data_IF_440524210034
#
_entry.id   IF_440524210034
#
_cell.length_a   1.000
_cell.length_b   1.000
_cell.length_c   1.000
_cell.angle_alpha   90.00
_cell.angle_beta   90.00
_cell.angle_gamma   90.00
#
_symmetry.space_group_name_H-M   'P 1'
#
loop_
_entity.id
_entity.type
_entity.pdbx_description
1 polymer ?
#
# COMPACT_ATOMS: atom_id res chain seq x y z
N UNK A 1 13.44 16.35 60.33
CA UNK A 1 12.35 15.48 59.30
C UNK A 1 12.02 16.29 58.21
N UNK A 2 12.11 17.74 57.80
CA UNK A 2 11.75 18.49 56.55
C UNK A 2 12.61 17.98 55.26
N UNK A 3 13.88 17.53 55.45
CA UNK A 3 14.84 17.10 54.61
C UNK A 3 14.63 15.96 53.62
N UNK A 4 13.49 15.03 53.92
CA UNK A 4 12.95 13.74 53.78
C UNK A 4 12.30 13.71 53.01
N UNK A 5 10.83 14.48 53.31
CA UNK A 5 9.44 15.12 52.41
C UNK A 5 10.15 15.39 50.85
N UNK A 6 11.21 16.39 50.85
CA UNK A 6 11.23 17.19 49.49
C UNK A 6 12.33 16.05 48.63
N UNK A 7 12.80 15.28 49.28
CA UNK A 7 13.20 13.77 48.57
C UNK A 7 12.53 12.94 47.77
N UNK A 8 11.23 12.67 48.76
CA UNK A 8 10.31 11.34 48.67
C UNK A 8 9.34 11.75 47.38
N UNK A 9 9.34 13.30 47.85
CA UNK A 9 8.12 14.34 46.64
C UNK A 9 8.64 14.10 45.00
N UNK A 10 9.95 14.20 45.09
CA UNK A 10 10.94 14.17 43.63
C UNK A 10 10.64 12.68 43.00
N UNK A 11 11.15 11.58 43.55
CA UNK A 11 10.64 10.24 43.97
C UNK A 11 9.75 10.09 43.02
N UNK A 12 9.09 10.45 43.45
CA UNK A 12 6.92 10.21 43.40
C UNK A 12 6.97 11.00 41.59
N UNK A 13 7.69 11.96 41.79
CA UNK A 13 7.15 12.66 39.97
C UNK A 13 7.97 11.70 39.19
N UNK A 14 8.94 11.66 39.61
CA UNK A 14 10.22 10.92 38.53
C UNK A 14 9.48 9.15 37.99
N UNK A 15 8.27 8.58 39.05
CA UNK A 15 8.10 7.31 38.74
C UNK A 15 6.71 7.41 37.95
N UNK A 16 6.33 8.52 38.25
CA UNK A 16 5.13 8.94 37.45
C UNK A 16 5.33 9.69 35.78
N UNK A 17 6.55 9.57 35.87
CA UNK A 17 7.12 10.02 34.18
C UNK A 17 7.70 8.97 33.91
N UNK A 18 7.95 7.92 34.37
CA UNK A 18 9.02 6.87 33.61
C UNK A 18 7.21 5.88 33.17
N UNK A 19 6.27 5.70 33.56
CA UNK A 19 4.91 5.45 33.08
C UNK A 19 4.28 5.67 31.84
N UNK A 20 4.95 6.88 31.03
CA UNK A 20 4.73 7.49 29.75
C UNK A 20 5.43 7.11 29.04
N UNK A 21 6.51 5.89 28.36
CA UNK A 21 6.66 5.65 27.81
C UNK A 21 5.59 4.62 26.67
N UNK A 22 5.46 5.42 26.10
CA UNK A 22 4.22 4.76 25.06
C UNK A 22 5.30 4.11 24.10
N UNK A 23 5.71 2.84 24.04
CA UNK A 23 6.57 2.31 22.80
C UNK A 23 6.15 3.30 21.22
N UNK A 24 7.03 3.93 20.83
CA UNK A 24 6.56 4.48 19.23
C UNK A 24 6.38 3.36 18.69
N UNK A 25 5.09 2.93 17.86
CA UNK A 25 5.05 2.03 16.71
C UNK A 25 5.35 2.36 15.56
N UNK A 26 6.39 2.26 15.40
CA UNK A 26 7.33 2.14 14.48
C UNK A 26 6.31 1.44 13.25
N UNK A 27 6.54 2.59 11.97
CA UNK A 27 5.40 1.85 10.94
C UNK A 27 5.83 1.15 10.11
N UNK A 28 5.89 0.05 9.63
CA UNK A 28 6.25 -0.84 9.26
C UNK A 28 5.77 -0.95 7.56
N UNK A 29 6.84 -0.43 7.15
CA UNK A 29 6.89 -0.24 5.60
C UNK A 29 7.22 -1.66 4.63
N UNK A 30 6.14 -1.65 3.98
CA UNK A 30 6.05 -3.18 3.42
C UNK A 30 5.91 -2.76 1.82
N UNK A 31 6.67 -3.00 1.01
CA UNK A 31 6.75 -2.68 -0.41
C UNK A 31 6.23 -4.30 -1.50
N UNK A 32 5.32 -3.58 -2.07
CA UNK A 32 4.12 -4.72 -2.59
C UNK A 32 4.88 -4.87 -4.16
N UNK A 33 5.72 -4.04 -4.59
CA UNK A 33 5.28 -4.04 -6.05
C UNK A 33 7.19 -2.82 -6.59
N UNK A 34 7.72 -3.18 -7.73
CA UNK A 34 8.30 -2.04 -7.76
C UNK A 34 9.27 -3.24 -8.93
N UNK A 35 9.97 -3.40 -10.04
CA UNK A 35 11.73 -3.84 -11.02
C UNK A 35 11.62 -4.41 -12.46
N UNK A 36 10.38 -4.96 -12.88
CA UNK A 36 10.97 -5.73 -14.77
C UNK A 36 9.10 -5.82 -15.06
N UNK A 37 8.77 -7.14 -15.77
CA UNK A 37 7.58 -7.55 -16.87
C UNK A 37 7.00 -8.21 -16.39
N UNK A 38 5.45 -8.00 -16.92
CA UNK A 38 4.37 -9.03 -16.46
C UNK A 38 4.05 -10.46 -16.06
N UNK A 39 3.82 -11.13 -15.04
CA UNK A 39 3.60 -12.42 -14.39
C UNK A 39 4.89 -12.60 -13.78
N UNK A 40 5.58 -11.59 -13.24
CA UNK A 40 6.91 -11.62 -12.41
C UNK A 40 6.22 -11.49 -11.10
N UNK A 41 7.17 -11.89 -9.92
CA UNK A 41 7.04 -11.37 -8.69
C UNK A 41 7.11 -9.89 -8.92
N UNK A 42 5.82 -9.44 -7.42
CA UNK A 42 5.27 -8.02 -8.43
C UNK A 42 6.81 -7.14 -8.04
N UNK A 43 7.57 -7.61 -6.59
CA UNK A 43 9.35 -6.81 -6.36
C UNK A 43 10.23 -7.23 -7.76
N UNK A 44 9.68 -7.68 -8.88
CA UNK A 44 10.24 -7.51 -10.06
C UNK A 44 9.32 -7.09 -11.42
N UNK A 45 8.53 -6.01 -11.12
CA UNK A 45 7.88 -5.47 -12.04
C UNK A 45 7.79 -3.91 -12.19
N UNK A 46 7.94 -3.28 -12.97
CA UNK A 46 8.26 -1.68 -13.84
C UNK A 46 7.08 -1.59 -13.81
N UNK A 47 6.37 -0.86 -12.90
CA UNK A 47 5.19 -0.28 -12.87
C UNK A 47 4.85 1.39 -13.45
N UNK A 48 6.50 1.59 -14.30
CA UNK A 48 6.25 3.21 -14.77
C UNK A 48 5.65 3.44 -14.57
N UNK A 49 5.44 4.55 -13.74
CA UNK A 49 4.39 5.90 -12.55
C UNK A 49 3.11 5.15 -12.11
N UNK A 50 3.38 4.53 -11.04
CA UNK A 50 1.85 4.04 -10.93
C UNK A 50 1.23 5.12 -10.14
N UNK A 51 0.04 5.22 -10.62
CA UNK A 51 -0.75 6.51 -10.16
C UNK A 51 -1.62 6.80 -9.21
N UNK A 52 -2.40 5.72 -9.21
CA UNK A 52 -3.51 5.04 -8.39
C UNK A 52 -3.30 3.45 -7.86
N UNK A 53 -3.64 3.78 -6.21
CA UNK A 53 -3.32 2.07 -5.59
C UNK A 53 -4.92 1.84 -5.01
N UNK A 54 -5.25 0.56 -5.09
CA UNK A 54 -6.58 0.10 -4.15
C UNK A 54 -6.36 -0.85 -3.40
N UNK A 55 -6.70 -1.70 -2.61
CA UNK A 55 -6.79 -2.82 -1.78
C UNK A 55 -8.50 -3.21 -1.78
N UNK A 56 -8.65 -4.52 -2.30
CA UNK A 56 -9.60 -5.30 -1.53
C UNK A 56 -9.52 -5.61 -0.53
N UNK A 57 -10.92 -6.23 -0.16
CA UNK A 57 -11.15 -6.99 0.97
C UNK A 57 -10.26 -8.31 1.26
N UNK A 58 -9.89 -8.76 0.30
CA UNK A 58 -9.30 -10.22 0.11
C UNK A 58 -8.09 -10.03 0.19
N UNK A 59 -7.25 -8.59 0.60
CA UNK A 59 -5.89 -8.22 0.47
C UNK A 59 -4.94 -8.63 -1.11
N UNK A 60 -5.76 -8.41 -2.28
CA UNK A 60 -5.55 -8.02 -3.50
C UNK A 60 -4.92 -6.81 -3.45
N UNK A 61 -3.86 -6.32 -4.23
CA UNK A 61 -3.51 -4.67 -4.80
C UNK A 61 -3.67 -4.82 -6.10
N UNK A 62 -4.34 -3.53 -6.17
CA UNK A 62 -4.36 -3.03 -7.77
C UNK A 62 -3.54 -2.05 -7.85
N UNK A 63 -3.03 -1.32 -8.86
CA UNK A 63 -2.39 -0.19 -8.95
C UNK A 63 -3.22 -0.05 -10.92
N UNK A 64 -2.63 1.41 -10.69
CA UNK A 64 -3.07 2.13 -11.99
C UNK A 64 -1.74 2.34 -12.33
N UNK A 65 -1.10 2.87 -13.57
CA UNK A 65 0.10 3.36 -14.24
C UNK A 65 -0.06 4.40 -15.18
N UNK A 66 0.20 5.08 -15.30
CA UNK A 66 0.34 6.44 -15.90
C UNK A 66 -0.02 6.16 -17.81
N UNK A 67 0.30 5.02 -18.18
CA UNK A 67 0.19 4.03 -19.68
C UNK A 67 -1.15 2.92 -19.73
N UNK A 68 -2.12 3.42 -18.91
CA UNK A 68 -3.87 3.04 -18.98
C UNK A 68 -3.68 1.37 -18.39
N UNK A 69 -2.61 1.06 -17.61
CA UNK A 69 -2.90 -0.04 -17.23
C UNK A 69 -3.60 -0.50 -15.91
N UNK A 70 -4.19 -1.03 -15.68
CA UNK A 70 -4.42 -2.07 -14.51
C UNK A 70 -3.49 -3.17 -13.92
N UNK A 71 -2.98 -3.07 -13.07
CA UNK A 71 -1.99 -4.33 -12.57
C UNK A 71 -2.50 -4.68 -11.07
N UNK A 72 -2.98 -5.95 -11.15
CA UNK A 72 -3.31 -6.71 -9.86
C UNK A 72 -1.80 -7.48 -9.40
N UNK A 73 -1.30 -7.24 -7.84
CA UNK A 73 -0.59 -8.07 -7.18
C UNK A 73 -1.75 -9.34 -6.09
N UNK A 74 -1.60 -10.39 -6.30
CA UNK A 74 -2.47 -11.59 -5.16
C UNK A 74 -1.81 -11.18 -4.33
N UNK A 75 -2.15 -11.70 -3.06
CA UNK A 75 -1.72 -12.00 -1.80
C UNK A 75 -0.27 -12.95 -1.62
N UNK A 76 0.18 -13.68 -3.02
CA UNK A 76 0.63 -14.43 -3.05
C UNK A 76 2.38 -13.71 -3.92
N UNK A 77 1.77 -12.33 -3.98
CA UNK A 77 3.03 -11.34 -4.65
C UNK A 77 3.07 -11.23 -6.31
N UNK A 78 2.23 -12.20 -6.95
CA UNK A 78 1.89 -12.27 -8.08
C UNK A 78 1.43 -11.31 -9.08
N UNK A 79 2.61 -10.17 -9.71
CA UNK A 79 1.69 -9.18 -10.67
C UNK A 79 0.76 -9.71 -12.07
N UNK A 80 0.00 -9.83 -12.38
CA UNK A 80 -1.12 -9.52 -13.48
C UNK A 80 -1.81 -8.48 -14.31
N UNK A 81 -1.45 -8.39 -15.26
CA UNK A 81 -2.07 -7.36 -16.27
C UNK A 81 -3.60 -7.86 -16.03
N UNK A 82 -4.49 -7.00 -15.51
CA UNK A 82 -6.15 -6.89 -15.96
C UNK A 82 -6.41 -6.19 -16.89
N UNK A 83 -6.13 -5.08 -17.39
CA UNK A 83 -6.88 -4.06 -18.69
C UNK A 83 -5.30 -2.95 -18.90
N UNK A 84 -5.79 -2.48 -20.54
CA UNK A 84 -4.82 -1.70 -21.09
C UNK A 84 -3.40 -2.22 -21.57
N UNK A 85 -3.79 -3.22 -22.32
CA UNK A 85 -2.60 -3.52 -23.03
C UNK A 85 -2.82 -3.62 -24.29
N UNK A 86 -3.70 -2.75 -25.25
CA UNK A 86 -3.85 -2.76 -26.66
C UNK A 86 -3.69 -0.98 -26.71
N UNK A 87 -3.53 -0.58 -27.86
CA UNK A 87 -3.94 1.02 -28.10
C UNK A 87 -4.67 1.29 -29.24
N UNK A 88 -5.67 0.48 -29.20
CA UNK A 88 -6.83 1.26 -29.54
C UNK A 88 -8.75 1.18 -28.86
N UNK A 89 -8.89 1.83 -29.47
CA UNK A 89 -10.10 1.77 -28.43
C UNK A 89 -11.42 1.07 -29.26
N UNK A 90 -11.68 0.32 -28.75
CA UNK A 90 -12.44 -0.60 -29.14
C UNK A 90 -13.40 -1.22 -27.62
N UNK A 91 -14.48 -1.38 -28.10
CA UNK A 91 -15.63 -1.70 -27.23
C UNK A 91 -15.82 -3.06 -27.80
N UNK A 92 -16.41 -3.77 -26.32
CA UNK A 92 -16.65 -5.26 -26.77
C UNK A 92 -15.49 -5.97 -26.43
N UNK A 93 -14.25 -6.08 -26.55
CA UNK A 93 -13.32 -6.52 -26.33
C UNK A 93 -12.66 -7.49 -25.15
N UNK A 94 -11.72 -8.23 -24.74
CA UNK A 94 -11.34 -8.60 -23.30
C UNK A 94 -10.73 -7.46 -23.15
N UNK A 95 -10.76 -6.91 -21.55
CA UNK A 95 -10.27 -5.54 -20.79
C UNK A 95 -8.65 -5.79 -21.43
N UNK A 96 -8.05 -6.71 -21.35
CA UNK A 96 -6.40 -6.45 -21.54
C UNK A 96 -6.43 -6.39 -22.94
N UNK A 97 -7.40 -6.03 -23.37
CA UNK A 97 -7.14 -5.84 -25.05
C UNK A 97 -7.99 -4.24 -25.34
N UNK A 98 -8.37 -3.42 -24.35
CA UNK A 98 -8.90 -2.28 -24.56
C UNK A 98 -7.72 -1.48 -24.19
N UNK A 99 -7.67 -0.19 -24.96
CA UNK A 99 -6.93 1.24 -24.46
C UNK A 99 -7.90 1.26 -23.08
N UNK A 100 -7.27 1.88 -22.04
CA UNK A 100 -7.97 2.32 -20.92
C UNK A 100 -6.74 3.65 -20.60
N UNK A 101 -7.53 5.04 -20.27
CA UNK A 101 -7.07 6.20 -19.57
C UNK A 101 -7.39 6.18 -18.06
N UNK A 102 -6.38 5.74 -17.43
CA UNK A 102 -6.44 5.61 -15.63
C UNK A 102 -6.00 6.80 -15.29
N UNK A 103 -6.78 8.12 -15.12
CA UNK A 103 -6.86 9.47 -14.23
C UNK A 103 -7.25 9.31 -12.88
N UNK A 104 -8.15 8.25 -12.78
CA UNK A 104 -8.31 7.93 -11.12
C UNK A 104 -8.95 6.56 -11.29
N UNK A 105 -9.14 6.08 -9.92
CA UNK A 105 -9.30 4.96 -9.77
C UNK A 105 -10.08 4.51 -8.07
N UNK A 106 -11.14 4.16 -8.25
CA UNK A 106 -11.90 3.76 -6.63
C UNK A 106 -12.04 2.05 -6.66
N UNK A 107 -11.71 1.16 -5.69
CA UNK A 107 -11.42 0.43 -5.59
C UNK A 107 -12.91 -0.42 -4.46
N UNK A 108 -13.84 -1.15 -4.90
CA UNK A 108 -14.79 -1.51 -3.92
C UNK A 108 -14.18 -2.55 -3.03
N UNK A 109 -15.03 -2.73 -1.84
CA UNK A 109 -14.93 -4.11 -1.35
C UNK A 109 -15.19 -5.40 -1.64
N UNK A 110 -15.24 -5.64 -2.86
CA UNK A 110 -15.21 -6.83 -3.44
C UNK A 110 -14.15 -6.46 -4.94
N UNK A 111 -13.25 -5.90 -4.96
CA UNK A 111 -12.41 -5.62 -5.97
C UNK A 111 -13.02 -5.21 -7.48
N UNK A 112 -14.17 -4.49 -6.87
CA UNK A 112 -14.43 -3.57 -8.62
C UNK A 112 -13.69 -2.31 -8.68
#
# INVERSE_FOLDING_TARGET
>A
MFKFMCKMNTLLFVCLMMTFAVPALAQNIVTYAGGGPNNTPALAANLNGPNVVGLDSSGNLYIGVVNGKVLRVDKNGVLTLLAGGANNDVDNVPATSADVCVEGGAVDSDGN
#
